data_IF_007773006724
#
_entry.id   IF_007773006724
#
_cell.length_a   1.000
_cell.length_b   1.000
_cell.length_c   1.000
_cell.angle_alpha   90.00
_cell.angle_beta   90.00
_cell.angle_gamma   90.00
#
_symmetry.space_group_name_H-M   'P 1'
#
loop_
_entity.id
_entity.type
_entity.pdbx_description
1 polymer ?
#
# COMPACT_ATOMS: atom_id res chain seq x y z
N UNK A 1 6.81 -21.28 20.67
CA UNK A 1 5.27 -20.66 21.12
C UNK A 1 5.03 -19.29 21.01
N UNK A 2 6.23 -18.57 21.48
CA UNK A 2 5.89 -16.89 21.72
C UNK A 2 6.32 -16.42 20.40
N UNK A 3 7.37 -16.78 19.92
CA UNK A 3 7.48 -15.89 17.91
C UNK A 3 6.25 -16.19 17.49
N UNK A 4 5.50 -17.69 17.49
CA UNK A 4 4.26 -18.01 16.43
C UNK A 4 3.27 -17.48 17.31
N UNK A 5 3.09 -16.44 18.00
CA UNK A 5 2.32 -15.52 18.89
C UNK A 5 2.14 -14.06 18.60
N UNK A 6 3.35 -13.75 18.54
CA UNK A 6 3.90 -12.74 17.83
C UNK A 6 3.52 -12.67 16.85
N UNK A 7 3.97 -12.99 15.76
CA UNK A 7 3.56 -13.10 13.99
C UNK A 7 2.04 -13.31 14.04
N UNK A 8 1.46 -13.77 14.92
CA UNK A 8 -0.15 -14.26 14.46
C UNK A 8 -1.19 -12.49 14.53
N UNK A 9 -0.35 -12.02 16.06
CA UNK A 9 -1.29 -10.83 16.32
C UNK A 9 -0.43 -9.85 15.41
N UNK A 10 0.58 -10.05 14.75
CA UNK A 10 1.33 -8.87 13.98
C UNK A 10 0.14 -8.82 12.79
N UNK A 11 0.28 -10.40 11.93
CA UNK A 11 -1.01 -10.11 11.17
C UNK A 11 -2.34 -10.09 11.04
N UNK A 12 -2.68 -10.27 12.54
CA UNK A 12 -3.89 -9.72 12.62
C UNK A 12 -4.07 -8.37 12.96
N UNK A 13 -3.52 -7.84 13.20
CA UNK A 13 -3.38 -5.60 13.57
C UNK A 13 -2.84 -5.44 12.13
N UNK A 14 -1.79 -5.76 11.06
CA UNK A 14 -2.38 -5.54 10.19
C UNK A 14 -3.13 -5.53 9.14
N UNK A 15 -4.14 -6.78 9.27
CA UNK A 15 -5.13 -6.81 8.15
C UNK A 15 -6.46 -6.50 9.06
N UNK A 16 -6.65 -6.22 10.57
CA UNK A 16 -7.91 -5.73 10.69
C UNK A 16 -7.55 -4.19 10.88
N UNK A 17 -6.97 -3.54 11.57
CA UNK A 17 -6.54 -1.99 11.57
C UNK A 17 -6.81 -1.14 10.27
N UNK A 18 -6.86 -1.31 9.40
CA UNK A 18 -7.27 -0.44 8.12
C UNK A 18 -8.72 -0.25 8.03
N UNK A 19 -9.15 -1.43 8.79
CA UNK A 19 -10.64 -1.42 8.06
C UNK A 19 -11.44 -0.95 9.44
N UNK A 20 -10.81 -1.19 10.83
CA UNK A 20 -11.23 -0.65 12.13
C UNK A 20 -11.12 1.04 12.16
N UNK A 21 -9.88 1.34 11.85
CA UNK A 21 -9.73 2.84 11.23
C UNK A 21 -10.69 3.33 10.44
N UNK A 22 -10.87 2.83 9.22
CA UNK A 22 -11.81 2.97 8.17
C UNK A 22 -13.55 3.30 8.32
N UNK A 23 -14.02 2.52 9.53
CA UNK A 23 -15.45 2.36 9.68
C UNK A 23 -15.10 3.84 10.70
N UNK A 24 -14.69 3.44 11.99
CA UNK A 24 -14.52 4.51 12.60
C UNK A 24 -14.19 6.03 12.05
N UNK A 25 -13.59 6.06 11.11
CA UNK A 25 -13.30 7.66 10.14
C UNK A 25 -14.69 7.77 9.65
N UNK A 26 -15.79 6.93 8.88
CA UNK A 26 -16.75 6.79 7.91
C UNK A 26 -17.80 7.46 8.82
N UNK A 27 -17.90 6.79 10.18
CA UNK A 27 -18.41 7.65 11.08
C UNK A 27 -18.35 9.45 11.80
N UNK A 28 -17.08 9.28 11.79
CA UNK A 28 -16.52 11.05 12.24
C UNK A 28 -16.76 11.90 11.02
N UNK A 29 -16.11 11.37 9.82
CA UNK A 29 -15.89 12.08 8.78
C UNK A 29 -17.07 12.22 7.63
N UNK A 30 -17.77 11.66 7.73
CA UNK A 30 -19.16 10.96 6.85
C UNK A 30 -18.49 10.95 5.30
N UNK A 31 -17.33 10.13 5.28
CA UNK A 31 -16.57 9.69 4.15
C UNK A 31 -17.31 8.68 3.45
N UNK A 32 -16.93 8.62 1.92
CA UNK A 32 -17.71 7.50 1.18
C UNK A 32 -16.62 6.31 1.36
N UNK A 33 -17.02 5.05 1.44
CA UNK A 33 -16.10 3.85 1.23
C UNK A 33 -15.48 3.77 0.20
N UNK A 34 -16.43 4.61 -1.00
CA UNK A 34 -15.98 4.67 -2.63
C UNK A 34 -14.14 5.36 -2.65
N UNK A 35 -13.94 6.09 -1.83
CA UNK A 35 -12.69 7.05 -1.22
C UNK A 35 -11.63 5.76 -1.40
N UNK A 36 -12.29 5.40 -0.21
CA UNK A 36 -11.02 4.19 0.25
C UNK A 36 -10.90 3.32 -0.95
N UNK A 37 -11.76 3.04 -1.77
CA UNK A 37 -11.65 2.23 -2.41
C UNK A 37 -10.75 2.46 -3.93
N UNK A 38 -11.04 3.29 -3.74
CA UNK A 38 -9.81 4.03 -5.32
C UNK A 38 -8.77 4.17 -4.41
N UNK A 39 -8.43 4.52 -3.12
CA UNK A 39 -6.77 4.28 -2.77
C UNK A 39 -6.30 3.00 -3.03
N UNK A 40 -7.38 2.35 -2.50
CA UNK A 40 -7.04 0.64 -2.59
C UNK A 40 -6.37 -0.02 -3.84
N UNK A 41 -7.32 0.64 -4.81
CA UNK A 41 -6.95 0.21 -6.83
C UNK A 41 -5.67 0.84 -6.57
N UNK A 42 -5.41 2.17 -6.28
CA UNK A 42 -4.68 2.73 -6.90
C UNK A 42 -3.04 2.13 -6.50
N UNK A 43 -3.04 1.48 -5.09
CA UNK A 43 -1.99 0.85 -4.82
C UNK A 43 -2.06 -0.07 -5.23
N UNK A 44 -2.90 -1.11 -5.67
CA UNK A 44 -2.92 -2.03 -6.45
C UNK A 44 -2.04 -2.28 -7.59
N UNK A 45 -2.70 -1.13 -8.71
CA UNK A 45 -2.40 -0.47 -10.03
C UNK A 45 -0.87 -0.10 -10.09
N UNK A 46 -0.26 0.52 -9.11
CA UNK A 46 0.93 0.80 -9.06
C UNK A 46 1.92 -0.63 -8.81
N UNK A 47 1.69 -1.74 -8.05
CA UNK A 47 1.73 -3.10 -8.21
C UNK A 47 1.93 -3.74 -9.07
N UNK A 48 1.06 -3.75 -9.99
CA UNK A 48 1.16 -4.32 -11.77
C UNK A 48 2.18 -3.93 -12.35
N UNK A 49 2.28 -2.96 -12.05
CA UNK A 49 3.61 -2.21 -13.20
C UNK A 49 5.37 -2.35 -12.23
N UNK A 50 5.46 -2.45 -11.14
CA UNK A 50 6.53 -2.61 -9.99
C UNK A 50 7.00 -3.34 -9.80
N UNK A 51 6.19 -4.73 -10.02
CA UNK A 51 6.45 -5.88 -9.43
C UNK A 51 7.46 -6.32 -10.38
N UNK A 52 7.09 -6.39 -11.97
CA UNK A 52 7.52 -7.06 -13.32
C UNK A 52 8.47 -6.40 -13.58
N UNK A 53 8.83 -4.60 -13.65
CA UNK A 53 9.61 -4.14 -13.58
C UNK A 53 10.97 -4.33 -12.21
N UNK A 54 10.46 -4.50 -11.11
CA UNK A 54 11.91 -4.99 -10.66
C UNK A 54 11.92 -6.62 -10.93
N UNK A 55 10.98 -7.35 -11.18
CA UNK A 55 11.87 -8.82 -11.61
C UNK A 55 12.75 -8.41 -12.54
N UNK A 56 12.53 -7.79 -13.87
CA UNK A 56 13.01 -7.59 -15.08
C UNK A 56 14.37 -6.89 -14.72
N UNK A 57 14.82 -6.31 -14.15
CA UNK A 57 15.45 -5.24 -13.51
C UNK A 57 16.37 -6.14 -12.64
N UNK A 58 16.62 -7.43 -11.38
CA UNK A 58 17.08 -8.11 -10.71
C UNK A 58 17.20 -9.16 -11.68
N UNK A 59 16.55 -9.71 -12.61
CA UNK A 59 17.21 -10.63 -13.53
C UNK A 59 18.23 -10.19 -14.55
N UNK A 60 18.43 -9.30 -14.83
CA UNK A 60 19.58 -7.98 -15.58
C UNK A 60 20.65 -7.97 -14.87
N UNK A 61 20.45 -7.30 -13.12
CA UNK A 61 21.42 -6.56 -12.75
C UNK A 61 21.50 -7.65 -11.49
N UNK A 62 21.56 -8.65 -10.95
CA UNK A 62 21.66 -9.87 -9.98
C UNK A 62 22.42 -9.08 -8.57
N UNK A 63 23.61 -8.47 -8.87
CA UNK A 63 24.05 -7.38 -7.91
C UNK A 63 23.63 -6.26 -7.12
N UNK A 64 22.33 -5.64 -7.54
CA UNK A 64 21.10 -4.86 -6.80
C UNK A 64 20.49 -5.69 -6.07
N UNK A 65 19.97 -7.18 -6.03
CA UNK A 65 19.11 -8.13 -5.09
C UNK A 65 19.91 -8.84 -4.08
N UNK A 66 21.49 -9.00 -4.46
CA UNK A 66 22.07 -9.67 -3.79
C UNK A 66 22.99 -8.79 -2.87
N UNK A 67 22.90 -7.48 -2.46
CA UNK A 67 23.35 -6.62 -1.40
C UNK A 67 22.48 -5.60 -0.81
N UNK A 68 21.37 -6.76 0.72
CA UNK A 68 20.39 -5.89 1.18
C UNK A 68 20.40 -4.18 1.33
N UNK A 69 21.61 -3.10 1.28
CA UNK A 69 21.11 -2.21 1.29
C UNK A 69 21.11 -2.13 -0.55
N UNK A 70 21.70 -2.36 -1.62
CA UNK A 70 21.47 -2.19 -2.75
C UNK A 70 19.50 -2.40 -2.80
N UNK A 71 19.42 -3.78 -2.75
CA UNK A 71 18.04 -4.36 -2.52
C UNK A 71 16.58 -3.13 -1.76
N UNK A 72 17.15 -2.77 -0.60
CA UNK A 72 16.57 -1.56 -0.13
C UNK A 72 16.19 -0.53 -1.08
N UNK A 73 17.80 0.34 -1.05
CA UNK A 73 17.70 1.23 -1.80
C UNK A 73 17.13 1.60 -3.21
N UNK A 74 16.93 0.30 -4.23
CA UNK A 74 16.65 0.36 -5.50
C UNK A 74 14.88 -0.08 -5.51
N UNK A 75 14.97 -1.42 -4.90
CA UNK A 75 13.28 -1.61 -4.45
C UNK A 75 13.06 -0.41 -3.59
N UNK A 76 13.03 0.19 -2.60
CA UNK A 76 12.14 1.62 -2.23
C UNK A 76 11.68 2.27 -3.01
N UNK A 77 12.98 2.96 -3.75
CA UNK A 77 12.92 3.95 -4.92
C UNK A 77 11.80 3.82 -5.75
N UNK A 78 12.28 2.54 -6.62
CA UNK A 78 11.23 1.87 -7.10
C UNK A 78 10.09 1.91 -6.99
N UNK A 79 9.71 1.45 -5.51
CA UNK A 79 8.23 1.64 -5.58
C UNK A 79 7.79 2.83 -5.00
N UNK A 80 8.43 3.59 -4.78
CA UNK A 80 7.97 5.24 -4.24
C UNK A 80 7.65 5.69 -5.71
N UNK A 81 8.51 5.59 -6.83
CA UNK A 81 8.59 6.11 -8.24
C UNK A 81 6.90 5.68 -8.95
N UNK A 82 6.98 4.42 -8.70
CA UNK A 82 5.23 4.06 -8.71
C UNK A 82 4.00 4.58 -8.21
N UNK A 83 4.14 4.13 -7.08
CA UNK A 83 3.46 4.50 -5.46
C UNK A 83 2.99 6.16 -6.47
N UNK A 84 3.73 6.91 -6.12
CA UNK A 84 3.30 8.70 -6.80
C UNK A 84 3.25 8.94 -8.07
N UNK A 85 3.44 7.68 -8.88
CA UNK A 85 2.71 8.33 -10.26
C UNK A 85 1.53 7.59 -10.37
N UNK A 86 1.24 6.82 -9.76
CA UNK A 86 -0.12 5.99 -9.56
C UNK A 86 -0.89 7.24 -8.78
N UNK A 87 -0.47 7.70 -7.85
CA UNK A 87 -0.88 8.44 -7.01
C UNK A 87 -1.44 9.85 -7.72
N UNK A 88 -0.31 10.19 -8.48
CA UNK A 88 -0.97 11.85 -9.19
C UNK A 88 -2.13 11.48 -10.24
N UNK A 89 -1.77 9.93 -10.80
CA UNK A 89 -2.59 9.76 -11.74
C UNK A 89 -3.97 9.91 -11.10
N UNK A 90 -4.57 9.14 -10.51
CA UNK A 90 -5.40 8.51 -8.99
C UNK A 90 -6.40 10.39 -9.20
N UNK A 91 -5.06 11.09 -8.50
CA UNK A 91 -5.64 12.55 -8.47
C UNK A 91 -5.97 13.52 -9.78
N UNK A 92 -5.30 13.14 -10.58
CA UNK A 92 -5.42 13.84 -11.85
C UNK A 92 -6.72 13.58 -12.74
N UNK A 93 -7.12 12.14 -12.24
CA UNK A 93 -8.09 11.86 -13.23
C UNK A 93 -9.26 10.83 -12.72
N UNK A 94 -9.22 10.43 -11.55
CA UNK A 94 -10.46 9.80 -10.94
C UNK A 94 -11.06 10.63 -9.82
N UNK A 95 -10.03 11.37 -8.75
CA UNK A 95 -10.91 11.96 -7.50
C UNK A 95 -10.33 13.47 -7.61
N UNK A 96 -10.44 14.09 -8.86
CA UNK A 96 -10.48 15.20 -9.18
C UNK A 96 -10.79 16.62 -8.34
N UNK A 97 -12.01 16.55 -7.91
CA UNK A 97 -12.78 17.15 -6.63
C UNK A 97 -12.24 16.96 -5.12
N UNK A 98 -11.77 15.62 -5.17
CA UNK A 98 -11.35 15.34 -3.97
C UNK A 98 -9.91 16.04 -3.12
N UNK A 99 -10.55 17.22 -3.10
CA UNK A 99 -8.84 18.22 -2.64
C UNK A 99 -9.08 18.92 -0.92
N UNK A 100 -9.81 18.38 -0.48
CA UNK A 100 -9.64 18.54 1.43
C UNK A 100 -8.98 16.92 1.81
N UNK A 101 -8.56 17.50 3.15
CA UNK A 101 -7.95 16.96 3.70
C UNK A 101 -8.59 15.34 4.09
N UNK A 102 -9.99 15.34 4.60
CA UNK A 102 -10.64 14.31 4.96
C UNK A 102 -10.27 13.72 3.66
N UNK A 103 -10.65 14.33 2.46
CA UNK A 103 -10.45 12.80 1.48
C UNK A 103 -9.20 12.19 1.63
N UNK A 104 -8.38 13.33 1.13
CA UNK A 104 -6.56 12.95 0.97
C UNK A 104 -6.43 11.72 2.21
N UNK A 105 -7.00 11.76 3.82
CA UNK A 105 -7.33 11.09 4.68
C UNK A 105 -7.49 10.01 4.09
N UNK A 106 -8.70 9.92 3.76
CA UNK A 106 -9.61 8.62 3.61
C UNK A 106 -8.70 7.36 2.14
N UNK A 107 -8.23 8.26 0.86
CA UNK A 107 -7.92 7.48 0.07
C UNK A 107 -6.23 7.59 0.67
N UNK A 108 -6.08 7.61 1.34
CA UNK A 108 -4.34 7.05 1.62
C UNK A 108 -4.36 6.16 2.82
N UNK A 109 -5.42 6.22 3.46
CA UNK A 109 -6.17 5.27 4.18
C UNK A 109 -6.53 3.84 3.94
N UNK A 110 -7.27 3.83 2.60
CA UNK A 110 -7.22 2.79 1.66
C UNK A 110 -6.19 2.64 0.71
N UNK A 111 -5.22 3.13 0.83
CA UNK A 111 -4.49 3.04 0.03
C UNK A 111 -3.53 2.05 0.82
N UNK A 112 -2.51 2.45 2.09
CA UNK A 112 -1.69 1.86 2.78
C UNK A 112 -2.52 0.89 3.75
N UNK A 113 -3.86 0.81 3.76
CA UNK A 113 -4.97 -0.10 4.44
C UNK A 113 -4.48 -1.56 3.43
N UNK A 114 -4.81 -1.25 2.36
CA UNK A 114 -4.39 -2.69 1.49
C UNK A 114 -2.92 -3.31 1.36
N UNK A 115 -2.16 -2.01 1.64
CA UNK A 115 -0.99 -2.66 1.54
C UNK A 115 -0.63 -3.32 3.01
N UNK A 116 -1.38 -2.93 3.97
CA UNK A 116 -1.21 -3.60 5.51
C UNK A 116 -1.98 -5.31 5.11
N UNK A 117 -3.06 -4.73 4.35
CA UNK A 117 -3.94 -6.20 4.70
C UNK A 117 -3.04 -7.35 3.96
N UNK A 118 -2.62 -7.03 2.39
CA UNK A 118 -1.39 -7.97 2.09
C UNK A 118 -0.54 -8.41 1.95
N UNK A 119 0.24 -7.35 2.94
CA UNK A 119 1.74 -7.95 3.35
C UNK A 119 0.94 -8.79 5.07
N UNK A 120 0.23 -8.26 5.48
CA UNK A 120 -0.14 -9.19 6.82
C UNK A 120 -0.78 -10.65 6.16
N UNK A 121 -1.33 -10.73 5.33
CA UNK A 121 -1.53 -12.29 4.87
C UNK A 121 -0.44 -12.87 4.33
N UNK A 122 0.46 -11.72 3.91
CA UNK A 122 2.15 -12.79 3.24
C UNK A 122 2.68 -12.93 4.62
N UNK A 123 3.01 -12.59 6.15
CA UNK A 123 3.22 -12.96 7.12
C UNK A 123 2.43 -14.16 7.99
N UNK A 124 1.52 -14.13 7.45
CA UNK A 124 0.71 -14.91 8.42
C UNK A 124 0.84 -16.34 7.81
N UNK A 125 0.52 -16.23 6.72
CA UNK A 125 1.25 -18.27 5.67
C UNK A 125 2.61 -18.22 6.40
#
# INVERSE_FOLDING_TARGET
MIHFLFLLLNALIMMALPFVLGHFLSQRLRFDWGLFGVGAITFILSQVGHIPFNQFVFARVPALSANLILLALFGGLSAGVFEEVARYLMYRFWVRDARDGPSALILGLGHGGIESFLLGLLVGI
#
